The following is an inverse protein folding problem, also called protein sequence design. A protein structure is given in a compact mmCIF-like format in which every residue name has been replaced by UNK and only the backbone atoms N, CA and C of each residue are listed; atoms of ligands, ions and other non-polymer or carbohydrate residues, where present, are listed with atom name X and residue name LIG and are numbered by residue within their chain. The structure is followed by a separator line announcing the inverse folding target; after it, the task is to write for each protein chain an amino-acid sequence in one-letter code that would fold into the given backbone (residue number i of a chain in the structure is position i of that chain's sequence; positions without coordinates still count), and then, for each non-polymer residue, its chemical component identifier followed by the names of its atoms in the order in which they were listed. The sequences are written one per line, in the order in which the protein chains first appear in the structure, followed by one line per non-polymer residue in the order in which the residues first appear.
data_IF_859000533815
#
_entry.id   IF_859000533815
#
_cell.length_a   1.000
_cell.length_b   1.000
_cell.length_c   1.000
_cell.angle_alpha   90.00
_cell.angle_beta   90.00
_cell.angle_gamma   90.00
#
_symmetry.space_group_name_H-M   'P 1'
#
loop_
_entity.id
_entity.type
_entity.pdbx_description
1 polymer ?
#
# COMPACT_ATOMS: atom_id res chain seq x y z
N UNK A 1 3.80 -7.86 7.25
CA UNK A 1 3.72 -6.74 8.43
C UNK A 1 2.47 -6.19 8.72
N UNK A 2 1.96 -6.14 9.48
CA UNK A 2 0.87 -5.37 9.87
C UNK A 2 1.41 -4.14 11.49
N UNK A 3 -0.05 -3.19 11.72
CA UNK A 3 0.11 -2.61 13.08
C UNK A 3 -0.81 -3.78 14.02
N UNK A 4 -1.31 -4.75 13.22
CA UNK A 4 -1.55 -5.90 14.44
C UNK A 4 -1.20 -6.99 13.55
N UNK A 5 -1.29 -8.59 14.51
CA UNK A 5 -0.99 -9.80 13.93
C UNK A 5 -1.89 -10.69 14.49
N UNK A 6 -2.42 -11.20 13.39
CA UNK A 6 -2.90 -12.63 13.78
C UNK A 6 -2.54 -14.19 14.56
N UNK A 7 -0.85 -14.06 14.22
CA UNK A 7 -0.34 -14.66 15.36
C UNK A 7 0.33 -14.18 16.10
N UNK A 8 0.45 -14.30 17.66
CA UNK A 8 0.79 -13.58 18.55
C UNK A 8 2.83 -14.05 18.77
N UNK A 9 3.14 -14.83 18.12
CA UNK A 9 4.76 -14.98 17.69
C UNK A 9 5.37 -14.31 16.60
N UNK A 10 4.66 -13.40 15.80
CA UNK A 10 4.84 -12.89 14.79
C UNK A 10 5.11 -11.40 15.07
N UNK A 11 6.13 -10.25 14.66
CA UNK A 11 6.20 -9.24 14.82
C UNK A 11 5.32 -7.92 14.85
N UNK A 12 4.52 -7.30 15.05
CA UNK A 12 3.89 -6.31 14.54
C UNK A 12 4.79 -4.97 14.71
N UNK A 13 4.48 -3.86 13.59
CA UNK A 13 4.76 -2.53 14.03
C UNK A 13 4.22 -1.63 13.41
N UNK A 14 3.95 0.00 13.20
CA UNK A 14 3.24 0.61 12.38
C UNK A 14 3.89 0.73 11.25
N UNK A 15 2.83 -0.35 10.19
CA UNK A 15 4.33 -0.18 8.54
C UNK A 15 3.02 -1.66 8.29
N UNK A 16 3.47 -1.42 6.58
CA UNK A 16 2.50 -2.75 6.32
C UNK A 16 3.45 -3.17 5.30
N UNK A 17 3.58 -4.82 5.12
CA UNK A 17 3.90 -5.52 3.77
C UNK A 17 3.05 -6.60 3.37
N UNK A 18 3.35 -6.84 2.40
CA UNK A 18 2.12 -7.91 1.70
C UNK A 18 3.09 -8.72 0.76
N UNK A 19 3.22 -10.34 1.43
CA UNK A 19 3.99 -11.14 0.03
C UNK A 19 2.22 -11.59 -0.61
N UNK A 20 2.54 -11.12 -2.70
CA UNK A 20 1.47 -11.21 -3.30
C UNK A 20 1.80 -12.61 -4.03
N UNK A 21 1.48 -13.54 -4.40
CA UNK A 21 1.11 -14.85 -5.09
C UNK A 21 0.31 -14.39 -6.23
N UNK A 22 0.43 -14.48 -7.32
CA UNK A 22 -0.18 -14.40 -8.76
C UNK A 22 0.38 -15.21 -9.59
N UNK A 23 -0.50 -16.50 -10.02
CA UNK A 23 0.27 -17.51 -10.63
C UNK A 23 1.26 -17.83 -10.29
N UNK A 24 2.41 -17.93 -11.27
CA UNK A 24 4.16 -18.19 -10.76
C UNK A 24 4.85 -16.63 -10.24
N UNK A 25 4.22 -15.66 -10.09
CA UNK A 25 4.61 -14.61 -9.93
C UNK A 25 4.52 -14.12 -7.96
N UNK A 26 5.66 -13.61 -7.76
CA UNK A 26 5.92 -13.45 -6.18
C UNK A 26 6.27 -12.09 -6.12
N UNK A 27 5.98 -11.30 -5.65
CA UNK A 27 5.47 -9.54 -5.04
C UNK A 27 5.75 -9.68 -4.20
N UNK A 28 6.78 -8.85 -3.45
CA UNK A 28 7.19 -7.91 -2.25
C UNK A 28 6.29 -6.33 -2.26
N UNK A 29 4.57 -6.47 -2.14
CA UNK A 29 4.40 -5.40 -2.16
C UNK A 29 4.40 -4.36 -0.36
N UNK A 30 5.16 -3.11 -0.46
CA UNK A 30 6.11 -2.36 0.57
C UNK A 30 6.17 -3.44 1.48
N UNK A 31 7.48 -2.76 2.27
CA UNK A 31 8.77 -3.41 3.11
C UNK A 31 8.40 -2.82 4.79
N UNK A 32 7.62 -2.41 4.74
CA UNK A 32 7.21 -2.60 6.43
C UNK A 32 8.10 -1.16 6.56
N UNK A 33 8.30 -1.26 8.40
CA UNK A 33 8.81 -0.12 8.68
C UNK A 33 10.62 -0.73 8.85
N UNK A 34 10.87 -1.05 9.33
CA UNK A 34 11.78 -2.23 9.40
C UNK A 34 12.14 -3.76 9.17
N UNK A 35 13.53 -4.45 9.31
CA UNK A 35 13.47 -5.74 9.08
C UNK A 35 12.63 -6.52 9.57
N UNK A 36 12.10 -6.11 10.58
CA UNK A 36 10.82 -7.10 10.75
C UNK A 36 10.08 -7.79 9.77
N UNK A 37 9.86 -7.60 8.68
CA UNK A 37 9.23 -8.03 7.48
C UNK A 37 10.06 -8.98 7.05
N UNK A 38 11.11 -9.83 7.53
CA UNK A 38 12.45 -10.53 6.55
C UNK A 38 12.13 -11.47 7.96
N UNK A 39 12.31 -11.01 8.91
CA UNK A 39 11.82 -11.96 10.35
C UNK A 39 10.56 -12.40 10.21
N UNK A 40 9.14 -11.64 9.88
CA UNK A 40 8.03 -12.35 9.80
C UNK A 40 8.20 -13.40 9.07
N UNK A 41 8.36 -13.03 7.67
CA UNK A 41 8.73 -14.15 6.31
C UNK A 41 9.16 -15.50 6.46
N UNK A 42 10.44 -15.37 7.51
CA UNK A 42 11.48 -16.00 7.59
C UNK A 42 10.14 -17.62 8.45
N UNK A 43 9.97 -16.61 9.73
CA UNK A 43 9.14 -17.33 10.32
C UNK A 43 7.21 -18.28 10.02
N UNK A 44 7.20 -17.27 8.38
CA UNK A 44 5.82 -17.89 7.59
C UNK A 44 6.28 -18.67 6.71
N UNK A 45 7.68 -19.23 6.67
CA UNK A 45 8.10 -20.01 5.81
C UNK A 45 8.16 -19.18 3.98
N UNK A 46 7.93 -17.81 4.17
CA UNK A 46 7.97 -17.18 2.80
C UNK A 46 9.40 -16.87 2.66
N UNK A 47 10.15 -17.45 1.12
CA UNK A 47 11.14 -17.11 0.86
C UNK A 47 11.41 -15.61 0.04
N UNK A 48 11.78 -14.50 0.90
CA UNK A 48 11.86 -13.34 -0.13
C UNK A 48 13.13 -13.16 -1.11
N UNK A 49 13.93 -13.37 -1.17
CA UNK A 49 14.96 -13.91 -2.10
C UNK A 49 14.15 -14.80 -3.15
N UNK A 50 13.22 -15.30 -3.74
CA UNK A 50 12.59 -15.58 -4.49
C UNK A 50 11.50 -14.55 -4.99
N UNK A 51 11.47 -13.43 -4.68
CA UNK A 51 10.36 -12.47 -5.18
C UNK A 51 10.89 -12.52 -6.73
N UNK A 52 9.99 -11.95 -7.70
CA UNK A 52 10.15 -11.50 -9.06
C UNK A 52 10.19 -10.06 -9.30
N UNK A 53 9.31 -9.52 -8.40
CA UNK A 53 9.49 -7.86 -7.81
C UNK A 53 9.39 -7.50 -6.67
N UNK A 54 10.08 -6.13 -6.62
CA UNK A 54 9.20 -5.55 -5.50
C UNK A 54 8.59 -4.13 -5.60
N UNK A 55 7.83 -3.61 -5.10
CA UNK A 55 6.88 -2.52 -5.56
C UNK A 55 6.38 -2.20 -4.54
N UNK A 56 6.43 -0.64 -4.19
CA UNK A 56 6.28 0.61 -3.43
C UNK A 56 4.79 1.24 -3.83
N UNK A 57 4.40 1.35 -2.70
CA UNK A 57 3.16 1.73 -2.83
C UNK A 57 3.12 3.47 -2.63
N UNK A 58 4.16 4.01 -1.66
CA UNK A 58 4.54 5.01 -1.94
C UNK A 58 5.91 5.25 -0.91
N UNK A 59 6.45 6.93 -1.15
CA UNK A 59 7.21 7.01 -0.44
C UNK A 59 7.64 7.19 1.21
N UNK A 60 6.32 6.82 2.15
CA UNK A 60 6.61 6.92 3.40
C UNK A 60 7.79 5.56 3.67
N UNK A 61 8.48 5.99 5.37
CA UNK A 61 9.14 5.06 6.18
C UNK A 61 8.38 3.96 6.67
N UNK A 62 6.87 3.63 7.25
CA UNK A 62 6.72 2.84 7.14
C UNK A 62 6.26 1.96 6.45
N UNK A 63 6.47 1.94 5.08
CA UNK A 63 6.42 1.27 3.87
C UNK A 63 7.69 1.10 3.21
N UNK A 64 9.17 1.77 3.38
CA UNK A 64 9.95 1.63 3.03
C UNK A 64 11.08 1.57 3.77
N UNK A 65 11.12 1.20 4.88
CA UNK A 65 11.96 0.95 6.10
C UNK A 65 12.74 -0.51 5.53
N UNK A 66 12.31 -1.47 5.25
CA UNK A 66 13.26 -2.79 5.12
C UNK A 66 13.77 -2.66 3.50
N UNK A 67 13.55 -1.69 2.72
CA UNK A 67 13.46 -1.55 1.27
C UNK A 67 15.32 -2.39 1.26
N UNK A 68 15.93 -1.33 1.78
CA UNK A 68 17.66 -1.97 1.66
C UNK A 68 17.44 -3.29 1.54
N UNK A 69 17.12 -4.06 2.76
CA UNK A 69 17.39 -5.70 2.79
C UNK A 69 16.82 -5.98 1.59
N UNK A 70 15.32 -5.49 1.50
CA UNK A 70 14.38 -6.01 0.69
C UNK A 70 15.32 -6.44 -1.03
N UNK A 71 15.82 -5.32 -1.63
CA UNK A 71 16.86 -4.89 -2.53
C UNK A 71 18.14 -6.14 -2.73
N UNK A 72 18.57 -5.95 -1.53
CA UNK A 72 20.12 -7.09 -1.33
C UNK A 72 19.29 -8.28 -1.08
N UNK A 73 18.29 -8.61 -0.39
CA UNK A 73 17.60 -10.24 -0.79
C UNK A 73 17.43 -10.71 -1.82
N UNK A 74 16.73 -10.16 -2.65
CA UNK A 74 16.57 -10.27 -3.64
C UNK A 74 16.98 -9.41 -5.23
N UNK A 75 18.31 -9.75 -5.38
CA UNK A 75 19.20 -8.96 -6.33
C UNK A 75 18.43 -8.70 -7.92
N UNK A 76 17.66 -9.75 -7.87
CA UNK A 76 17.28 -9.85 -9.57
C UNK A 76 15.70 -9.33 -9.91
N UNK A 77 15.25 -9.29 -8.55
CA UNK A 77 14.14 -8.51 -8.64
C UNK A 77 13.86 -6.98 -9.09
N UNK A 78 13.13 -6.87 -10.02
CA UNK A 78 13.20 -4.95 -10.10
C UNK A 78 12.25 -4.80 -9.39
N UNK A 79 12.83 -3.43 -9.02
CA UNK A 79 12.06 -2.76 -7.93
C UNK A 79 11.13 -1.21 -8.66
N UNK A 80 10.13 -1.24 -8.13
CA UNK A 80 8.65 -0.96 -9.20
C UNK A 80 8.13 0.27 -7.88
N UNK A 81 8.66 2.05 -8.32
CA UNK A 81 8.21 2.89 -7.53
C UNK A 81 7.75 4.15 -8.58
N UNK A 82 7.13 4.98 -8.10
CA UNK A 82 6.89 6.07 -8.30
C UNK A 82 8.51 7.24 -8.10
N UNK A 83 8.69 7.71 -9.51
CA UNK A 83 9.87 8.37 -8.86
C UNK A 83 10.02 9.47 -7.83
N UNK A 84 9.17 10.13 -7.45
CA UNK A 84 9.21 10.73 -6.05
C UNK A 84 8.73 10.03 -4.50
N UNK A 85 8.45 9.04 -4.57
CA UNK A 85 8.36 8.06 -3.40
C UNK A 85 9.90 8.23 -2.72
N UNK A 86 11.21 8.66 -3.54
CA UNK A 86 12.49 8.89 -2.95
C UNK A 86 12.46 10.41 -2.57
N UNK A 87 12.06 11.55 -2.89
CA UNK A 87 11.84 12.32 -2.34
C UNK A 87 11.37 12.57 -0.65
N UNK A 88 12.05 13.64 0.04
CA UNK A 88 11.88 13.92 1.34
C UNK A 88 10.80 14.35 1.44
N UNK A 89 9.99 13.37 2.58
CA UNK A 89 8.28 13.97 2.83
C UNK A 89 8.87 14.04 4.66
N UNK A 90 7.67 14.87 4.81
CA UNK A 90 7.69 15.50 6.16
C UNK A 90 5.94 15.47 6.82
N UNK A 91 5.81 15.06 8.15
CA UNK A 91 4.48 15.38 8.49
C UNK A 91 4.40 16.66 9.92
N UNK A 92 3.42 17.33 9.64
CA UNK A 92 3.14 18.25 10.72
C UNK A 92 2.26 18.05 11.78
N UNK A 93 2.63 17.41 12.87
CA UNK A 93 1.27 17.19 13.91
C UNK A 93 1.25 18.31 14.94
N UNK A 94 2.42 18.65 15.32
CA UNK A 94 2.55 19.90 16.54
C UNK A 94 3.81 19.78 16.38
N UNK A 95 4.27 21.96 16.59
CA UNK A 95 5.53 21.88 16.40
C UNK A 95 6.29 21.77 14.73
N UNK A 96 7.64 21.23 14.98
CA UNK A 96 8.45 21.61 13.56
C UNK A 96 8.13 19.57 13.19
N UNK A 97 8.24 20.05 11.41
CA UNK A 97 7.93 19.21 10.85
C UNK A 97 8.98 17.76 11.29
N UNK A 98 8.59 16.63 10.93
CA UNK A 98 8.89 15.68 11.59
C UNK A 98 8.80 14.56 9.78
N UNK A 99 10.50 14.03 10.13
CA UNK A 99 10.86 13.27 8.74
C UNK A 99 9.61 12.47 8.79
N UNK A 100 9.21 11.58 7.38
CA UNK A 100 8.53 10.56 7.36
C UNK A 100 9.02 9.98 6.00
N UNK A 101 9.60 10.38 5.24
CA UNK A 101 10.17 9.53 4.03
C UNK A 101 11.24 8.72 4.14
N UNK A 102 11.49 7.99 3.15
CA UNK A 102 12.43 6.71 2.83
C UNK A 102 13.51 7.20 3.64
N UNK A 103 13.87 5.83 4.73
CA UNK A 103 15.17 6.06 5.04
C UNK A 103 16.71 5.91 4.02
N UNK A 104 17.57 6.67 4.22
CA UNK A 104 18.92 6.85 3.60
C UNK A 104 19.17 5.99 3.31
N UNK A 105 19.42 4.21 3.84
CA UNK A 105 19.44 3.25 3.39
C UNK A 105 18.76 2.73 2.26
N UNK A 106 17.34 3.32 1.86
CA UNK A 106 16.94 2.60 1.09
C UNK A 106 16.90 3.46 -0.14
N UNK A 107 16.39 4.65 0.21
CA UNK A 107 17.03 5.59 -1.10
C UNK A 107 18.42 5.14 -1.74
N UNK A 108 19.56 4.89 -0.94
CA UNK A 108 20.78 4.51 -1.60
C UNK A 108 20.76 2.74 -1.97
N UNK A 109 19.97 1.79 -1.99
CA UNK A 109 19.70 0.66 -2.41
C UNK A 109 19.12 0.99 -3.64
N UNK A 110 17.65 2.10 -3.80
CA UNK A 110 17.34 2.03 -5.16
C UNK A 110 18.40 3.12 -6.25
N UNK A 111 19.32 3.79 -5.16
CA UNK A 111 20.14 4.54 -6.42
C UNK A 111 20.81 3.32 -7.07
N UNK A 112 21.56 2.27 -6.45
CA UNK A 112 22.34 1.30 -7.02
C UNK A 112 21.84 0.35 -7.82
N UNK A 113 20.06 0.21 -7.37
CA UNK A 113 19.27 -0.75 -8.36
C UNK A 113 19.72 0.01 -9.81
N UNK A 114 19.20 1.42 -9.49
CA UNK A 114 18.47 2.29 -11.24
C UNK A 114 20.12 1.83 -11.88
N UNK A 115 21.05 2.29 -11.02
CA UNK A 115 22.13 2.17 -11.61
C UNK A 115 22.96 0.90 -12.43
N UNK A 116 22.12 -0.16 -11.60
CA UNK A 116 22.49 -1.19 -12.29
C UNK A 116 20.92 -1.92 -13.45
N UNK A 117 20.16 -0.92 -13.75
CA UNK A 117 18.81 -1.22 -14.50
C UNK A 117 17.76 -1.85 -13.95
N UNK A 118 18.06 -1.70 -12.61
CA UNK A 118 17.06 -2.84 -12.12
C UNK A 118 15.52 -2.38 -11.51
N UNK A 119 15.27 -1.25 -11.94
CA UNK A 119 14.30 -0.10 -11.58
C UNK A 119 13.32 0.46 -12.62
N UNK A 120 12.53 0.57 -12.21
CA UNK A 120 10.89 0.71 -12.86
C UNK A 120 10.11 1.89 -12.16
N UNK A 121 10.27 3.08 -12.85
CA UNK A 121 9.36 4.09 -12.81
C UNK A 121 7.71 4.15 -12.98
N UNK A 122 7.05 4.45 -11.92
CA UNK A 122 5.90 3.99 -12.49
C UNK A 122 4.93 5.22 -12.29
N UNK A 123 5.00 6.47 -13.26
CA UNK A 123 4.38 7.39 -13.16
C UNK A 123 3.17 7.45 -14.30
N UNK A 124 2.80 6.11 -14.22
CA UNK A 124 1.42 5.65 -14.87
C UNK A 124 0.92 4.08 -14.30
N UNK A 125 -0.10 3.95 -15.50
CA UNK A 125 -0.80 2.54 -15.48
C UNK A 125 0.43 1.74 -16.12
N UNK A 126 1.30 0.94 -15.20
CA UNK A 126 2.06 -0.07 -15.72
C UNK A 126 2.06 -1.48 -15.67
N UNK A 127 2.04 -2.20 -16.19
CA UNK A 127 2.38 -3.78 -15.72
C UNK A 127 3.27 -4.06 -15.36
N UNK A 128 3.51 -4.70 -13.58
CA UNK A 128 4.36 -5.32 -13.18
C UNK A 128 4.58 -6.92 -13.51
N UNK A 129 3.71 -7.51 -14.11
CA UNK A 129 4.02 -8.93 -14.83
C UNK A 129 2.70 -9.36 -15.38
N UNK A 130 2.61 -10.81 -16.19
CA UNK A 130 0.99 -10.51 -16.53
C UNK A 130 -0.15 -10.66 -15.68
N UNK A 131 -0.90 -9.87 -16.20
CA UNK A 131 -2.16 -9.54 -15.92
C UNK A 131 -2.07 -8.90 -14.29
N UNK A 132 -1.09 -8.15 -13.54
CA UNK A 132 -1.06 -7.30 -12.87
C UNK A 132 -0.44 -5.78 -13.10
N UNK A 133 -1.35 -5.33 -12.37
CA UNK A 133 -1.01 -3.91 -12.83
C UNK A 133 -0.67 -2.83 -11.35
N UNK A 134 -0.23 -1.93 -11.57
CA UNK A 134 0.00 -0.79 -10.92
C UNK A 134 -0.95 0.53 -11.39
N UNK A 135 -0.96 0.96 -10.58
CA UNK A 135 -1.95 2.04 -11.29
C UNK A 135 -1.24 3.13 -11.48
N UNK A 136 0.20 3.66 -10.69
CA UNK A 136 0.36 4.69 -10.80
C UNK A 136 -0.17 5.81 -10.07
N UNK A 137 0.20 7.65 -10.35
CA UNK A 137 -0.79 8.63 -9.77
C UNK A 137 -2.25 8.32 -9.92
N UNK A 138 -3.19 8.58 -9.24
CA UNK A 138 -4.39 8.05 -9.59
C UNK A 138 -5.42 9.85 -9.36
N UNK A 139 -5.93 9.89 -10.09
CA UNK A 139 -6.56 11.35 -10.42
C UNK A 139 -7.67 11.14 -9.39
N UNK A 140 -7.51 12.89 -8.60
CA UNK A 140 -8.52 13.23 -7.70
C UNK A 140 -9.87 13.77 -7.58
N UNK A 141 -10.49 13.08 -8.47
CA UNK A 141 -12.12 13.87 -8.63
C UNK A 141 -13.08 13.52 -7.17
N UNK A 142 -12.98 13.27 -6.56
CA UNK A 142 -14.00 13.49 -4.95
C UNK A 142 -13.70 14.51 -4.03
N UNK A 143 -14.44 15.06 -4.13
CA UNK A 143 -13.93 16.52 -2.94
C UNK A 143 -13.98 16.53 -1.38
N UNK A 144 -14.41 15.07 -0.82
CA UNK A 144 -14.16 14.08 0.39
C UNK A 144 -12.67 13.64 0.67
N UNK A 145 -12.15 13.16 0.04
CA UNK A 145 -11.09 12.86 0.16
C UNK A 145 -9.76 13.63 -0.05
N UNK A 146 -8.85 13.58 1.08
CA UNK A 146 -7.69 14.09 1.33
C UNK A 146 -6.46 13.22 1.06
N UNK A 147 -5.17 13.85 1.52
CA UNK A 147 -4.03 13.07 1.51
C UNK A 147 -3.81 12.03 3.49
N UNK A 148 -4.88 12.67 3.78
CA UNK A 148 -4.93 12.08 5.21
C UNK A 148 -4.63 12.44 6.39
N UNK A 149 -3.88 13.72 5.80
CA UNK A 149 -2.67 14.22 7.05
C UNK A 149 -2.10 15.64 6.62
N UNK A 150 -1.65 16.50 7.55
CA UNK A 150 -0.72 17.36 7.19
C UNK A 150 0.71 17.10 6.33
N UNK A 151 1.08 16.69 5.29
CA UNK A 151 2.04 16.15 4.64
C UNK A 151 2.83 17.68 3.85
N UNK A 152 4.17 17.33 3.94
CA UNK A 152 5.35 18.18 3.31
C UNK A 152 5.97 17.41 2.58
N UNK A 153 7.27 18.39 1.62
CA UNK A 153 8.16 18.23 0.82
C UNK A 153 9.22 18.99 1.59
N UNK A 154 9.16 19.85 2.67
CA UNK A 154 10.06 20.55 3.12
C UNK A 154 10.12 20.61 4.80
N UNK A 155 11.55 20.46 5.28
CA UNK A 155 11.15 20.53 6.54
C UNK A 155 10.59 22.06 7.61
N UNK A 156 10.64 22.63 7.10
CA UNK A 156 9.88 23.59 7.31
C UNK A 156 8.22 23.72 7.33
N UNK A 157 8.00 23.05 6.96
CA UNK A 157 6.60 22.55 6.40
C UNK A 157 6.05 23.63 5.52
N UNK A 158 6.19 23.81 4.73
CA UNK A 158 5.79 25.39 3.65
C UNK A 158 5.72 24.88 2.20
N UNK A 159 5.95 23.59 1.73
CA UNK A 159 5.00 22.80 0.38
C UNK A 159 4.60 22.00 0.61
N UNK A 160 3.27 21.99 0.66
CA UNK A 160 2.41 21.14 0.99
C UNK A 160 2.95 19.74 -0.10
N UNK A 161 2.74 18.09 0.71
CA UNK A 161 2.81 16.77 -0.06
C UNK A 161 1.49 16.56 -0.93
N UNK A 162 1.31 16.50 -2.16
CA UNK A 162 -0.12 15.45 -3.23
C UNK A 162 0.24 14.06 -2.68
N UNK A 163 1.20 13.58 -2.74
CA UNK A 163 1.51 12.46 -2.17
C UNK A 163 0.86 11.69 -4.08
N UNK A 164 1.50 12.39 -4.89
CA UNK A 164 1.38 11.78 -6.13
C UNK A 164 2.05 10.56 -6.41
N UNK A 165 3.02 10.19 -5.16
CA UNK A 165 3.88 9.06 -5.59
C UNK A 165 3.04 7.61 -4.83
N UNK A 166 1.73 7.58 -4.20
CA UNK A 166 0.49 6.78 -3.85
C UNK A 166 -0.39 6.31 -5.28
N UNK A 167 0.64 4.85 -5.32
CA UNK A 167 -0.06 4.00 -6.14
C UNK A 167 -0.81 2.46 -5.13
N UNK A 168 -1.24 1.91 -6.59
CA UNK A 168 -1.86 0.89 -5.99
C UNK A 168 -1.57 -0.51 -6.77
N UNK A 169 -1.95 -1.54 -6.50
CA UNK A 169 -1.52 -3.49 -7.34
C UNK A 169 -2.93 -3.61 -7.62
N UNK A 170 -3.45 -4.19 -8.81
CA UNK A 170 -4.53 -4.25 -9.03
C UNK A 170 -4.61 -5.59 -10.04
N UNK A 171 -5.29 -6.60 -9.84
CA UNK A 171 -5.21 -8.07 -10.58
C UNK A 171 -6.58 -8.63 -10.47
N UNK A 172 -6.61 -9.22 -11.60
CA UNK A 172 -8.11 -10.25 -11.83
C UNK A 172 -7.92 -11.72 -11.11
N UNK A 173 -8.44 -12.03 -10.18
CA UNK A 173 -8.71 -13.28 -9.55
C UNK A 173 -9.63 -13.98 -10.92
N UNK A 174 -9.80 -15.54 -10.50
CA UNK A 174 -11.04 -16.42 -10.79
C UNK A 174 -12.48 -15.83 -10.20
N UNK A 175 -12.27 -15.27 -8.88
CA UNK A 175 -13.68 -14.86 -8.37
C UNK A 175 -13.82 -13.10 -8.71
N UNK A 176 -13.20 -12.47 -9.81
CA UNK A 176 -12.50 -10.99 -9.99
C UNK A 176 -11.73 -10.55 -9.62
N UNK A 177 -11.72 -8.75 -9.93
CA UNK A 177 -10.97 -7.96 -9.77
C UNK A 177 -10.56 -7.80 -8.14
N UNK A 178 -9.32 -7.94 -7.92
CA UNK A 178 -8.71 -7.71 -6.85
C UNK A 178 -7.80 -6.76 -6.44
N UNK A 179 -8.20 -5.29 -5.73
CA UNK A 179 -7.25 -4.40 -5.65
C UNK A 179 -6.38 -4.64 -4.38
N UNK A 180 -5.32 -4.24 -4.28
CA UNK A 180 -4.26 -3.96 -3.08
C UNK A 180 -3.65 -2.81 -2.83
N UNK A 181 -4.21 -2.72 -2.07
CA UNK A 181 -3.53 -0.95 -1.34
C UNK A 181 -2.33 -1.01 -0.53
N UNK A 182 -1.50 0.14 -0.58
CA UNK A 182 -0.35 0.58 0.32
C UNK A 182 -1.40 1.32 1.64
N UNK A 183 -1.45 2.54 1.41
CA UNK A 183 -2.43 3.47 2.64
C UNK A 183 -2.93 4.44 1.86
N UNK A 184 -3.54 4.30 0.57
CA UNK A 184 -4.43 4.97 -0.30
C UNK A 184 -4.56 6.28 -0.14
N UNK A 185 -3.32 6.83 -0.42
CA UNK A 185 -3.13 8.73 0.47
C UNK A 185 -4.53 9.25 -0.91
N UNK A 186 -4.62 8.76 -2.16
CA UNK A 186 -4.95 9.28 -3.53
C UNK A 186 -6.44 9.19 -3.19
N UNK A 187 -7.10 8.08 -1.99
CA UNK A 187 -8.90 7.79 -1.65
C UNK A 187 -9.14 7.03 -2.11
N UNK A 188 -9.62 5.43 -1.35
CA UNK A 188 -10.30 4.64 -2.17
C UNK A 188 -11.31 4.86 -3.26
N UNK A 189 -11.89 5.92 -3.29
CA UNK A 189 -13.10 5.98 -3.89
C UNK A 189 -12.37 6.51 -5.02
N UNK A 190 -11.70 6.82 -5.05
CA UNK A 190 -10.70 7.77 -6.48
C UNK A 190 -9.96 6.29 -6.86
N UNK A 191 -8.88 5.36 -6.19
CA UNK A 191 -8.57 4.42 -6.73
C UNK A 191 -9.54 3.37 -7.32
N UNK A 192 -10.63 3.17 -6.60
CA UNK A 192 -11.97 2.03 -7.27
C UNK A 192 -12.32 2.99 -8.77
N UNK A 193 -12.82 4.08 -8.87
CA UNK A 193 -13.37 4.90 -9.71
C UNK A 193 -12.48 4.70 -10.99
N UNK A 194 -11.15 5.36 -10.93
CA UNK A 194 -10.01 5.01 -11.72
C UNK A 194 -9.81 3.70 -12.51
N UNK A 195 -9.69 2.25 -11.56
CA UNK A 195 -9.76 1.30 -11.96
C UNK A 195 -10.75 0.85 -12.68
N UNK A 196 -12.15 0.93 -11.90
CA UNK A 196 -13.31 0.82 -12.57
C UNK A 196 -13.29 1.29 -14.08
N UNK A 197 -12.94 2.88 -14.43
CA UNK A 197 -12.90 3.16 -15.57
C UNK A 197 -12.02 2.53 -16.42
N UNK A 198 -11.30 1.86 -15.58
CA UNK A 198 -10.09 1.58 -16.65
C UNK A 198 -10.18 0.08 -17.54
N UNK A 199 -10.70 -0.78 -16.34
CA UNK A 199 -11.01 -2.13 -16.38
C UNK A 199 -12.46 -2.25 -17.42
N UNK A 200 -13.35 -1.30 -17.32
CA UNK A 200 -14.70 -1.24 -17.89
C UNK A 200 -15.57 -2.27 -16.13
N UNK A 201 -14.85 -2.57 -15.54
CA UNK A 201 -15.52 -3.41 -14.31
C UNK A 201 -16.50 -2.24 -13.67
N UNK A 202 -17.37 -2.57 -12.80
CA UNK A 202 -18.24 -2.10 -11.60
C UNK A 202 -18.40 -3.04 -10.73
N UNK A 203 -17.80 -3.58 -10.41
CA UNK A 203 -17.42 -5.09 -9.16
C UNK A 203 -16.08 -5.37 -8.90
N UNK A 204 -15.57 -5.13 -7.53
CA UNK A 204 -14.67 -5.86 -7.23
C UNK A 204 -14.91 -7.35 -6.32
N UNK A 205 -13.77 -8.19 -6.59
CA UNK A 205 -14.11 -9.08 -5.90
C UNK A 205 -13.23 -8.82 -4.55
N UNK A 206 -12.21 -8.09 -4.61
CA UNK A 206 -11.67 -7.69 -3.04
C UNK A 206 -10.84 -6.41 -3.50
N UNK A 207 -10.95 -5.62 -1.78
CA UNK A 207 -10.16 -4.56 -1.30
C UNK A 207 -9.22 -4.22 -0.50
N UNK A 208 -8.19 -4.79 -0.73
CA UNK A 208 -7.51 -4.93 0.63
C UNK A 208 -5.72 -4.57 0.95
N UNK A 209 -6.09 -3.85 2.14
CA UNK A 209 -4.49 -2.63 2.41
C UNK A 209 -5.25 -1.86 3.32
N UNK A 210 -3.95 -0.67 3.75
CA UNK A 210 -4.45 0.51 4.00
C UNK A 210 -5.53 1.20 3.41
N UNK A 211 -6.02 2.21 4.15
CA UNK A 211 -7.81 3.13 3.36
C UNK A 211 -7.09 4.47 4.14
N UNK A 212 -6.09 4.37 4.78
CA UNK A 212 -5.90 6.10 5.74
C UNK A 212 -7.06 6.70 6.46
N UNK A 213 -8.20 5.94 6.98
CA UNK A 213 -9.21 5.89 7.38
C UNK A 213 -9.18 6.60 8.86
N UNK A 214 -8.09 6.36 9.61
CA UNK A 214 -7.70 6.71 11.43
C UNK A 214 -8.03 8.08 11.52
N UNK A 215 -7.70 8.71 11.19
CA UNK A 215 -8.06 10.50 10.53
C UNK A 215 -9.26 10.93 10.35
N UNK A 216 -9.86 10.49 9.31
CA UNK A 216 -11.10 10.52 8.67
C UNK A 216 -12.03 11.25 9.32
N UNK A 217 -12.65 12.27 8.81
CA UNK A 217 -13.91 12.76 9.31
C UNK A 217 -15.49 11.48 8.20
N UNK A 218 -16.56 11.87 9.67
CA UNK A 218 -17.40 10.38 9.68
C UNK A 218 -17.99 10.77 7.39
N UNK A 219 -17.70 11.92 7.01
CA UNK A 219 -18.15 12.00 5.94
C UNK A 219 -17.55 11.00 4.21
N UNK A 220 -16.25 11.03 4.98
CA UNK A 220 -15.40 10.09 4.08
C UNK A 220 -15.58 8.74 4.43
N UNK A 221 -15.88 8.09 5.23
CA UNK A 221 -15.61 6.94 5.79
C UNK A 221 -17.36 6.29 5.57
N UNK A 222 -18.52 7.45 5.58
CA UNK A 222 -19.74 6.91 5.05
C UNK A 222 -19.62 6.58 3.35
N UNK A 223 -18.77 7.85 2.43
CA UNK A 223 -18.39 7.86 1.06
C UNK A 223 -17.39 6.71 0.58
N UNK A 224 -16.63 6.30 1.75
CA UNK A 224 -15.92 5.09 1.12
C UNK A 224 -16.72 3.56 1.74
N UNK A 225 -17.65 3.25 2.58
CA UNK A 225 -19.04 2.16 2.61
C UNK A 225 -19.79 2.39 1.74
N UNK A 226 -19.77 3.43 1.35
CA UNK A 226 -20.79 3.52 -0.12
C UNK A 226 -20.38 3.48 -1.22
N UNK A 227 -18.82 3.60 -1.55
CA UNK A 227 -18.56 3.34 -2.63
C UNK A 227 -18.49 1.55 -2.71
N UNK A 228 -18.08 1.32 -1.50
CA UNK A 228 -17.98 -0.39 -1.28
C UNK A 228 -19.74 -1.27 -1.36
N UNK A 229 -20.33 -0.29 -1.32
CA UNK A 229 -21.88 -0.93 -1.53
C UNK A 229 -22.06 -0.93 -3.13
N UNK A 230 -21.80 0.67 -3.74
CA UNK A 230 -21.87 0.85 -5.28
C UNK A 230 -21.09 -0.26 -6.00
N UNK A 231 -20.04 -0.42 -5.90
CA UNK A 231 -19.01 -1.69 -6.64
C UNK A 231 -18.86 -3.06 -6.13
N UNK A 232 -20.18 -3.49 -5.41
CA UNK A 232 -20.13 -4.41 -4.50
C UNK A 232 -18.90 -5.88 -4.54
N UNK A 233 -18.06 -5.01 -3.37
CA UNK A 233 -17.01 -5.10 -2.98
C UNK A 233 -17.08 -6.45 -2.09
N UNK A 234 -16.60 -7.25 -2.59
CA UNK A 234 -17.08 -8.82 -1.95
C UNK A 234 -16.35 -9.29 -0.33
N UNK A 235 -15.16 -8.50 -0.58
CA UNK A 235 -13.88 -9.08 0.38
C UNK A 235 -13.07 -7.55 0.68
N UNK A 236 -13.19 -7.17 1.70
CA UNK A 236 -12.89 -6.34 2.46
C UNK A 236 -11.73 -6.17 3.68
N UNK A 237 -10.66 -6.07 3.73
CA UNK A 237 -9.72 -6.32 4.39
C UNK A 237 -8.38 -4.80 4.51
N UNK A 238 -9.62 -4.76 5.59
CA UNK A 238 -8.89 -3.29 6.24
C UNK A 238 -7.91 -3.43 7.20
N UNK A 239 -6.62 -2.95 6.80
CA UNK A 239 -5.10 -2.94 7.35
C UNK A 239 -4.64 -2.23 7.92
N UNK A 240 -3.36 -1.82 8.47
CA UNK A 240 -2.34 -0.64 8.76
C UNK A 240 -3.06 0.66 9.03
N UNK A 241 -3.48 1.58 7.89
CA UNK A 241 -3.91 3.24 9.00
C UNK A 241 -5.07 3.45 8.72
N UNK A 242 -5.87 2.24 8.30
CA UNK A 242 -7.36 1.91 8.38
C UNK A 242 -7.97 2.55 9.68
N UNK A 243 -7.38 1.80 10.52
CA UNK A 243 -7.13 2.74 12.46
C UNK A 243 -8.93 1.58 12.73
N UNK A 244 -8.81 1.07 14.32
CA UNK A 244 -9.67 0.55 14.57
C UNK A 244 -11.16 1.07 14.55
N UNK A 245 -11.76 2.44 14.53
CA UNK A 245 -12.76 2.97 14.31
C UNK A 245 -13.29 2.36 13.01
N UNK A 246 -12.51 3.07 12.02
CA UNK A 246 -13.45 2.77 10.67
C UNK A 246 -13.41 0.87 10.15
N UNK A 247 -12.60 0.45 10.76
CA UNK A 247 -12.73 -1.33 10.78
C UNK A 247 -13.52 -1.38 11.18
N UNK A 248 -13.88 -1.34 12.53
CA UNK A 248 -15.25 -1.40 13.14
C UNK A 248 -16.18 -1.57 12.51
N UNK A 249 -16.60 0.19 12.06
CA UNK A 249 -17.67 0.16 11.11
C UNK A 249 -17.78 -0.77 9.85
N UNK A 250 -16.63 -0.73 9.09
CA UNK A 250 -16.72 -1.48 7.64
C UNK A 250 -17.52 -2.46 8.21
N UNK A 251 -16.43 -3.40 9.46
CA UNK A 251 -17.06 -4.78 9.96
C UNK A 251 -18.98 -4.59 10.22
N UNK A 252 -19.16 -3.66 11.11
CA UNK A 252 -20.85 -3.84 11.06
C UNK A 252 -21.59 -3.83 10.10
N UNK A 253 -21.18 -2.96 9.21
CA UNK A 253 -22.20 -2.75 7.98
C UNK A 253 -21.57 -3.84 6.97
N UNK A 254 -20.99 -4.16 6.40
CA UNK A 254 -20.66 -5.33 5.92
C UNK A 254 -20.41 -6.86 6.14
N UNK A 255 -20.80 -7.27 7.84
CA UNK A 255 -20.73 -8.30 8.19
C UNK A 255 -19.73 -9.25 7.58
N UNK A 256 -19.51 -10.41 7.11
CA UNK A 256 -18.53 -11.44 6.55
C UNK A 256 -17.70 -11.19 5.64
N UNK A 257 -17.92 -10.14 4.87
CA UNK A 257 -17.64 -9.13 3.24
C UNK A 257 -16.47 -8.58 4.63
N UNK A 258 -16.42 -8.23 5.28
CA UNK A 258 -14.92 -7.35 6.25
C UNK A 258 -14.29 -8.66 7.24
N UNK A 259 -13.29 -8.49 6.69
CA UNK A 259 -11.98 -9.96 7.02
C UNK A 259 -10.97 -9.30 7.44
N UNK A 260 -10.92 -9.23 9.28
CA UNK A 260 -10.01 -8.72 10.28
C UNK A 260 -8.91 -9.49 10.71
N UNK A 261 -8.28 -9.35 9.30
CA UNK A 261 -6.56 -9.70 9.22
C UNK A 261 -5.50 -8.93 10.02
N UNK A 262 -3.98 -9.41 10.18
CA UNK A 262 -3.03 -8.59 10.47
C UNK A 262 -1.91 -9.52 9.98
N UNK A 263 -0.53 -9.59 10.58
CA UNK A 263 0.31 -9.92 10.22
C UNK A 263 0.31 -11.42 10.13
N UNK A 264 0.66 -12.30 9.36
CA UNK A 264 0.75 -13.79 9.18
C UNK A 264 -0.41 -14.19 8.80
N UNK A 265 -1.81 -13.19 8.65
CA UNK A 265 -2.87 -13.68 7.58
C UNK A 265 -2.58 -14.55 6.28
N UNK A 266 -3.26 -15.27 5.80
CA UNK A 266 -3.08 -15.98 4.49
C UNK A 266 -4.37 -15.72 3.95
N UNK A 267 -4.88 -15.26 2.87
CA UNK A 267 -5.81 -14.83 2.32
C UNK A 267 -5.81 -15.31 0.85
N UNK A 268 -6.46 -16.55 0.56
CA UNK A 268 -6.50 -17.04 -1.17
C UNK A 268 -7.68 -16.46 -1.88
N UNK A 269 -7.71 -16.05 -2.74
CA UNK A 269 -8.85 -15.19 -3.55
C UNK A 269 -8.99 -16.10 -4.57
#
# INVERSE_FOLDING_TARGET
MDNTAADPALLTEHGLSMWIVVGNKRILWDTGQSDGVFDNAERLGVDVRTADAIALSHGHYDHTGGLARAVQSAPYAAVYLHPKAMEPKYSLKSGAGRPIGAGREGQLAVIEKDVAGGVVYVEGRTELCDGVMLTGPVPRHTAFEDTGGHFYRDAGCTCPDDLSDDQSLYFESEKGLVVVLGCAHSGVVNILDAIGQWTGTQKFHAVIGGMHLVHADARRINETMGAFGRYDVRCIAPLHCTGSQATQQIKETFGDRCLLLGAGSRLCL
#
